data_IF_205272811386
#
_entry.id   IF_205272811386
#
_cell.length_a   1.000
_cell.length_b   1.000
_cell.length_c   1.000
_cell.angle_alpha   90.00
_cell.angle_beta   90.00
_cell.angle_gamma   90.00
#
_symmetry.space_group_name_H-M   'P 1'
#
loop_
_entity.id
_entity.type
_entity.pdbx_description
1 polymer ?
#
# COMPACT_ATOMS: atom_id res chain seq x y z
N UNK A 1 19.28 40.73 -34.76
CA UNK A 1 19.11 41.41 -33.20
C UNK A 1 18.51 40.52 -32.63
N UNK A 2 18.79 41.05 -30.89
CA UNK A 2 17.38 41.34 -30.11
C UNK A 2 18.09 41.66 -28.65
N UNK A 3 17.10 41.72 -28.04
CA UNK A 3 16.21 41.43 -27.19
C UNK A 3 15.57 43.52 -27.43
N UNK A 4 14.35 43.29 -26.81
CA UNK A 4 13.91 43.33 -25.24
C UNK A 4 13.06 42.28 -25.06
N UNK A 5 12.14 41.59 -23.91
CA UNK A 5 12.88 41.78 -22.57
C UNK A 5 11.42 42.76 -21.84
N UNK A 6 10.80 41.96 -21.48
CA UNK A 6 9.81 42.29 -20.03
C UNK A 6 8.40 41.85 -19.39
N UNK A 7 9.00 41.16 -18.32
CA UNK A 7 7.09 40.86 -17.71
C UNK A 7 7.63 41.95 -16.20
N UNK A 8 6.90 42.00 -14.90
CA UNK A 8 5.75 41.33 -14.25
C UNK A 8 4.52 42.17 -14.72
N UNK A 9 3.38 41.72 -13.86
CA UNK A 9 3.04 41.45 -13.03
C UNK A 9 1.78 41.41 -12.36
N UNK A 10 1.89 39.87 -10.94
CA UNK A 10 0.39 40.37 -10.00
C UNK A 10 -0.67 40.08 -10.39
N UNK A 11 -1.11 39.07 -8.91
CA UNK A 11 -2.23 38.55 -8.82
C UNK A 11 -3.78 39.34 -8.34
N UNK A 12 -5.28 39.03 -8.13
CA UNK A 12 -6.09 39.64 -8.15
C UNK A 12 -6.95 38.59 -7.46
N UNK A 13 -6.94 38.05 -5.76
CA UNK A 13 -7.48 37.87 -5.18
C UNK A 13 -8.44 38.40 -4.50
N UNK A 14 -9.87 38.01 -4.66
CA UNK A 14 -11.24 38.34 -4.17
C UNK A 14 -12.04 37.20 -3.38
N UNK A 15 -11.69 36.53 -2.05
CA UNK A 15 -12.72 36.29 -1.32
C UNK A 15 -13.73 37.46 -0.44
N UNK A 16 -15.12 36.93 -0.47
CA UNK A 16 -15.70 37.81 0.65
C UNK A 16 -15.83 37.06 1.93
N UNK A 17 -15.25 37.99 2.95
CA UNK A 17 -15.49 37.28 4.45
C UNK A 17 -16.75 37.38 5.01
N UNK A 18 -16.66 36.38 5.99
CA UNK A 18 -17.81 36.72 7.25
C UNK A 18 -16.80 36.32 8.88
N UNK A 19 -17.17 36.86 9.93
CA UNK A 19 -16.94 36.34 10.92
C UNK A 19 -17.63 36.00 12.28
N UNK A 20 -17.58 34.50 12.92
CA UNK A 20 -18.29 34.28 14.03
C UNK A 20 -17.17 33.51 14.84
N UNK A 21 -17.28 34.52 16.56
CA UNK A 21 -16.65 34.72 17.43
C UNK A 21 -17.33 33.05 18.14
N UNK A 22 -16.87 32.76 19.04
CA UNK A 22 -16.82 31.40 19.93
C UNK A 22 -16.87 32.24 21.58
N UNK A 23 -18.23 31.73 22.43
CA UNK A 23 -18.09 31.99 23.72
C UNK A 23 -19.06 31.37 24.50
N UNK A 24 -18.54 30.35 25.53
CA UNK A 24 -19.24 29.56 26.40
C UNK A 24 -18.22 29.31 27.84
N UNK A 25 -19.00 29.51 28.82
CA UNK A 25 -19.04 29.68 30.17
C UNK A 25 -19.60 27.94 30.66
N UNK A 26 -19.58 28.20 32.32
CA UNK A 26 -18.96 26.83 32.41
C UNK A 26 -19.80 25.69 33.32
N UNK A 27 -19.05 24.39 33.50
CA UNK A 27 -19.78 23.37 34.37
C UNK A 27 -20.24 23.90 35.75
N UNK A 28 -21.69 23.61 35.75
CA UNK A 28 -21.75 23.38 37.40
C UNK A 28 -21.67 21.88 38.38
N UNK A 29 -21.35 21.75 39.24
CA UNK A 29 -21.11 20.25 39.55
C UNK A 29 -22.04 20.69 41.10
N UNK A 30 -22.52 18.92 41.51
CA UNK A 30 -23.26 19.13 42.56
C UNK A 30 -23.31 17.65 43.22
N UNK A 31 -24.07 17.24 44.32
CA UNK A 31 -24.43 16.02 44.73
C UNK A 31 -23.54 14.91 44.90
N UNK A 32 -22.26 14.86 45.09
CA UNK A 32 -21.70 13.68 45.93
C UNK A 32 -22.04 13.88 47.24
N UNK A 33 -22.12 12.81 48.34
CA UNK A 33 -22.52 12.66 50.18
C UNK A 33 -22.00 11.06 50.45
N UNK A 34 -20.89 11.04 51.22
CA UNK A 34 -20.41 10.28 51.72
C UNK A 34 -21.17 8.97 52.75
N UNK A 35 -21.31 7.78 52.81
CA UNK A 35 -21.88 7.15 53.91
C UNK A 35 -20.92 7.41 55.19
N UNK A 36 -21.89 6.92 56.10
CA UNK A 36 -21.65 7.28 58.20
C UNK A 36 -20.65 6.60 58.71
N UNK A 37 -19.56 6.98 59.14
CA UNK A 37 -18.75 6.00 60.03
C UNK A 37 -19.08 4.71 60.85
N UNK A 38 -20.33 4.76 61.35
CA UNK A 38 -21.47 3.85 61.52
C UNK A 38 -21.15 2.62 60.74
N UNK A 39 -21.28 2.51 59.52
CA UNK A 39 -20.93 1.93 58.63
C UNK A 39 -19.27 1.39 57.95
N UNK A 40 -18.32 1.89 58.45
CA UNK A 40 -17.11 1.37 58.61
C UNK A 40 -16.55 -0.07 59.94
N UNK A 41 -17.23 0.51 60.77
CA UNK A 41 -16.65 -0.43 62.02
C UNK A 41 -17.50 -1.79 61.64
N UNK A 42 -18.02 -1.86 61.26
CA UNK A 42 -19.00 -3.50 61.29
C UNK A 42 -18.77 -3.47 59.41
N UNK A 43 -17.43 -3.12 59.00
CA UNK A 43 -16.85 -4.07 57.53
C UNK A 43 -15.56 -4.20 58.28
N UNK A 44 -14.34 -3.53 59.23
CA UNK A 44 -13.39 -3.83 59.80
C UNK A 44 -12.85 -5.31 60.56
N UNK A 45 -14.34 -5.89 61.19
CA UNK A 45 -14.59 -7.09 61.37
C UNK A 45 -15.05 -8.22 60.43
N UNK A 46 -15.13 -7.75 59.50
CA UNK A 46 -15.36 -9.28 58.29
C UNK A 46 -14.71 -8.79 57.21
N UNK A 47 -13.57 -8.06 57.11
CA UNK A 47 -12.70 -8.24 56.19
C UNK A 47 -11.33 -9.01 56.57
N UNK A 48 -11.18 -9.27 57.96
CA UNK A 48 -10.11 -9.49 58.23
C UNK A 48 -9.97 -10.99 58.18
N UNK A 49 -10.99 -12.07 58.06
CA UNK A 49 -11.27 -13.76 57.83
C UNK A 49 -11.81 -13.40 56.13
N UNK A 50 -11.60 -12.60 55.61
CA UNK A 50 -11.73 -13.00 54.02
C UNK A 50 -10.64 -12.21 53.45
N UNK A 51 -9.71 -11.38 53.63
CA UNK A 51 -8.40 -11.65 53.00
C UNK A 51 -7.54 -12.36 52.73
N UNK A 52 -7.67 -13.38 53.78
CA UNK A 52 -6.65 -14.79 53.66
C UNK A 52 -7.15 -15.69 52.54
N UNK A 53 -8.77 -15.79 52.57
CA UNK A 53 -9.17 -17.22 51.61
C UNK A 53 -9.05 -16.35 49.67
N UNK A 54 -9.69 -14.99 49.98
CA UNK A 54 -9.53 -14.20 48.27
C UNK A 54 -8.20 -14.60 47.76
N UNK A 55 -7.20 -13.77 48.52
CA UNK A 55 -5.41 -14.30 48.61
C UNK A 55 -4.95 -15.31 47.76
N UNK A 56 -5.68 -16.83 48.72
CA UNK A 56 -5.15 -18.06 48.13
C UNK A 56 -5.92 -17.86 46.83
N UNK A 57 -7.54 -17.91 46.61
CA UNK A 57 -7.94 -18.10 45.56
C UNK A 57 -7.38 -17.47 44.59
N UNK A 58 -6.77 -15.93 44.55
CA UNK A 58 -5.85 -15.42 43.70
C UNK A 58 -4.88 -16.25 43.26
N UNK A 59 -3.85 -16.52 44.38
CA UNK A 59 -2.77 -17.27 44.08
C UNK A 59 -2.89 -19.07 43.48
N UNK A 60 -4.27 -19.69 43.98
CA UNK A 60 -4.25 -20.65 42.49
C UNK A 60 -4.94 -20.18 41.25
N UNK A 61 -6.04 -19.05 41.49
CA UNK A 61 -5.98 -18.99 40.00
C UNK A 61 -4.56 -18.05 39.55
N UNK A 62 -3.74 -17.71 39.97
CA UNK A 62 -2.38 -17.04 39.05
C UNK A 62 -1.55 -18.18 38.14
N UNK A 63 -1.57 -19.32 39.50
CA UNK A 63 -1.02 -20.45 38.90
C UNK A 63 -1.95 -21.16 38.08
N UNK A 64 -2.87 -21.56 37.88
CA UNK A 64 -3.80 -21.96 37.08
C UNK A 64 -3.74 -21.24 35.46
N UNK A 65 -3.34 -19.86 35.60
CA UNK A 65 -3.19 -19.26 34.38
C UNK A 65 -1.61 -19.49 33.71
N UNK A 66 -0.73 -19.78 34.68
CA UNK A 66 0.63 -19.43 34.43
C UNK A 66 1.27 -21.31 33.45
N UNK A 67 -0.06 -22.06 34.69
CA UNK A 67 0.18 -23.50 34.02
C UNK A 67 -0.78 -24.19 32.90
N UNK A 68 -1.93 -23.19 32.66
CA UNK A 68 -2.75 -23.64 31.64
C UNK A 68 -2.92 -22.94 30.55
N UNK A 69 -2.77 -21.56 30.77
CA UNK A 69 -2.73 -20.94 29.40
C UNK A 69 -1.41 -20.08 28.97
N UNK A 70 -1.21 -20.80 27.72
CA UNK A 70 -0.03 -20.47 26.87
C UNK A 70 -0.46 -19.33 25.69
N UNK A 71 -0.96 -18.28 26.60
CA UNK A 71 -1.42 -17.16 26.35
C UNK A 71 0.37 -16.27 25.99
N UNK A 72 1.13 -16.98 26.62
CA UNK A 72 2.69 -16.50 26.21
C UNK A 72 3.28 -16.89 24.74
N UNK A 73 3.34 -18.46 24.59
CA UNK A 73 3.47 -19.01 23.25
C UNK A 73 2.18 -18.75 21.72
N UNK A 74 1.07 -18.75 22.21
CA UNK A 74 0.02 -17.67 21.41
C UNK A 74 0.50 -16.18 20.94
N UNK A 75 0.44 -15.64 21.89
CA UNK A 75 1.16 -14.25 21.64
C UNK A 75 2.83 -14.32 20.79
N UNK A 76 3.32 -15.18 21.37
CA UNK A 76 4.77 -15.40 20.61
C UNK A 76 4.54 -15.55 19.15
N UNK A 77 3.92 -16.69 18.75
CA UNK A 77 3.50 -17.49 17.70
C UNK A 77 2.71 -16.12 16.76
N UNK A 78 1.81 -15.50 17.13
CA UNK A 78 1.06 -14.28 16.22
C UNK A 78 1.93 -13.25 16.42
N UNK A 79 3.38 -12.99 16.83
CA UNK A 79 4.00 -12.00 16.91
C UNK A 79 5.11 -12.44 15.88
N UNK A 80 5.47 -13.31 15.98
CA UNK A 80 6.36 -14.51 14.94
C UNK A 80 5.55 -14.62 13.18
N UNK A 81 4.57 -14.42 13.26
CA UNK A 81 3.80 -14.58 12.43
C UNK A 81 3.66 -12.94 11.80
N UNK A 82 3.09 -12.08 12.51
CA UNK A 82 3.39 -10.70 12.27
C UNK A 82 4.78 -10.34 11.84
N UNK A 83 5.82 -10.63 12.45
CA UNK A 83 6.95 -10.50 12.46
C UNK A 83 7.79 -10.56 11.04
N UNK A 84 6.97 -12.18 10.88
CA UNK A 84 7.84 -12.40 9.43
C UNK A 84 7.00 -11.88 8.04
N UNK A 85 5.91 -12.13 8.06
CA UNK A 85 4.97 -11.19 7.49
C UNK A 85 5.80 -9.78 7.43
N UNK A 86 5.78 -9.05 8.26
CA UNK A 86 6.39 -7.17 7.93
C UNK A 86 7.68 -7.56 7.52
N UNK A 87 8.64 -8.50 8.01
CA UNK A 87 10.17 -8.58 7.62
C UNK A 87 9.56 -9.29 5.94
N UNK A 88 8.87 -10.24 5.78
CA UNK A 88 8.94 -10.47 4.03
C UNK A 88 8.48 -8.73 3.01
N UNK A 89 7.51 -8.19 3.87
CA UNK A 89 7.50 -7.06 3.29
C UNK A 89 8.40 -5.75 3.09
N UNK A 90 9.30 -6.12 4.20
CA UNK A 90 10.14 -5.11 4.41
C UNK A 90 11.46 -5.54 3.33
N UNK A 91 11.79 -6.70 3.24
CA UNK A 91 12.87 -6.89 2.33
C UNK A 91 12.13 -7.04 0.92
N UNK A 92 11.05 -7.27 0.35
CA UNK A 92 10.63 -6.68 -1.10
C UNK A 92 10.79 -5.33 -0.83
N UNK A 93 10.16 -4.11 0.27
CA UNK A 93 10.98 -2.75 -0.24
C UNK A 93 12.07 -2.25 0.14
N UNK A 94 13.33 -2.95 0.43
CA UNK A 94 14.56 -2.38 0.55
C UNK A 94 15.92 -2.72 -0.45
N UNK A 95 15.46 -3.89 -1.30
CA UNK A 95 16.19 -4.24 -2.32
C UNK A 95 15.75 -3.88 -3.77
N UNK A 96 16.16 -3.11 -4.46
CA UNK A 96 16.33 -3.17 -6.00
C UNK A 96 14.37 -2.71 -6.63
N UNK A 97 13.68 -3.32 -6.43
CA UNK A 97 12.11 -2.87 -6.51
C UNK A 97 12.23 -1.55 -6.61
N UNK A 98 10.61 -0.93 -7.32
CA UNK A 98 10.75 0.07 -7.99
C UNK A 98 11.78 0.98 -8.16
N UNK A 99 13.02 0.33 -9.33
CA UNK A 99 13.86 0.57 -9.28
C UNK A 99 14.60 0.57 -10.87
N UNK A 100 15.55 1.42 -11.59
CA UNK A 100 15.75 0.73 -12.93
C UNK A 100 17.58 0.22 -12.76
N UNK A 101 17.91 -0.50 -12.53
CA UNK A 101 18.97 -0.94 -11.70
C UNK A 101 20.09 -1.50 -13.12
N UNK A 102 21.16 -1.04 -12.99
CA UNK A 102 22.55 -1.90 -13.73
C UNK A 102 23.19 -3.00 -13.63
N UNK A 103 23.36 -3.97 -14.07
CA UNK A 103 24.05 -5.12 -13.09
C UNK A 103 25.06 -5.23 -14.44
N UNK A 104 26.32 -5.58 -13.51
CA UNK A 104 27.36 -5.67 -14.47
C UNK A 104 27.87 -7.67 -14.81
N UNK A 105 27.04 -8.06 -14.12
CA UNK A 105 27.29 -9.55 -13.96
C UNK A 105 26.18 -10.38 -14.41
N UNK A 106 25.42 -11.68 -15.35
CA UNK A 106 24.80 -12.44 -15.82
C UNK A 106 23.88 -13.24 -14.25
N UNK A 107 25.42 -13.60 -14.06
CA UNK A 107 25.00 -14.22 -12.84
C UNK A 107 24.16 -13.74 -11.44
N UNK A 108 24.36 -12.44 -11.46
CA UNK A 108 23.67 -12.01 -10.39
C UNK A 108 22.26 -11.40 -11.00
N UNK A 109 22.57 -11.05 -12.37
CA UNK A 109 20.99 -10.93 -12.82
C UNK A 109 20.12 -12.59 -12.43
N UNK A 110 20.19 -13.29 -13.37
CA UNK A 110 19.99 -15.06 -12.89
C UNK A 110 19.83 -15.61 -11.40
N UNK A 111 20.23 -14.69 -10.37
CA UNK A 111 19.89 -14.92 -8.91
C UNK A 111 18.62 -13.81 -9.03
N UNK A 112 18.30 -13.09 -9.84
CA UNK A 112 17.83 -11.86 -9.37
C UNK A 112 16.02 -12.28 -9.91
N UNK A 113 16.38 -12.23 -11.38
CA UNK A 113 15.11 -12.86 -11.92
C UNK A 113 14.45 -14.67 -11.07
N UNK A 114 15.20 -15.00 -10.43
CA UNK A 114 14.90 -16.50 -10.44
C UNK A 114 14.39 -16.09 -8.80
N UNK A 115 14.77 -15.01 -8.00
CA UNK A 115 13.80 -14.70 -6.88
C UNK A 115 12.40 -13.48 -6.89
N UNK A 116 12.87 -12.96 -7.74
CA UNK A 116 11.66 -12.05 -8.28
C UNK A 116 10.57 -12.59 -8.66
N UNK A 117 8.64 -12.25 -8.01
CA UNK A 117 7.87 -13.10 -8.52
C UNK A 117 7.52 -12.34 -10.12
N UNK A 118 8.21 -11.17 -10.14
CA UNK A 118 8.00 -10.96 -11.73
C UNK A 118 9.23 -9.88 -11.54
N UNK A 119 10.11 -9.80 -12.89
CA UNK A 119 10.97 -8.97 -13.06
C UNK A 119 11.28 -8.53 -14.62
N UNK A 120 11.89 -7.61 -15.08
CA UNK A 120 12.25 -7.34 -16.52
C UNK A 120 13.61 -7.28 -16.83
N UNK A 121 13.82 -7.87 -17.99
CA UNK A 121 15.90 -7.49 -18.22
C UNK A 121 15.79 -6.49 -19.53
N UNK A 122 16.17 -5.71 -19.54
CA UNK A 122 16.55 -5.21 -20.85
C UNK A 122 17.84 -5.52 -20.94
N UNK A 123 17.77 -5.36 -22.23
CA UNK A 123 19.47 -6.00 -22.79
C UNK A 123 19.63 -5.25 -23.81
N UNK A 124 21.00 -4.18 -23.83
CA UNK A 124 20.79 -2.91 -24.58
C UNK A 124 22.82 -3.26 -24.64
N UNK A 125 23.19 -1.96 -25.39
CA UNK A 125 24.61 -1.33 -25.95
C UNK A 125 24.76 -0.21 -26.23
N UNK A 126 25.92 0.21 -25.00
CA UNK A 126 26.00 1.65 -24.97
C UNK A 126 25.68 3.28 -26.03
N UNK A 127 26.28 2.20 -27.54
CA UNK A 127 26.01 2.75 -28.97
C UNK A 127 24.82 3.08 -29.93
N UNK A 128 23.86 1.87 -29.15
CA UNK A 128 22.73 2.09 -30.02
C UNK A 128 21.71 3.08 -29.01
N UNK A 129 21.19 4.34 -30.25
CA UNK A 129 20.44 5.34 -29.59
C UNK A 129 19.28 4.85 -29.15
N UNK A 130 18.68 3.52 -30.05
CA UNK A 130 16.99 3.00 -29.56
C UNK A 130 17.12 2.24 -28.43
N UNK A 131 17.95 1.80 -27.80
CA UNK A 131 18.41 1.28 -26.29
C UNK A 131 18.08 2.65 -25.60
N UNK A 132 18.78 3.89 -25.16
CA UNK A 132 18.26 5.03 -24.53
C UNK A 132 16.74 5.79 -24.83
N UNK A 133 16.26 5.11 -26.01
CA UNK A 133 14.98 5.64 -25.53
C UNK A 133 14.41 4.79 -24.83
N UNK A 134 14.33 2.93 -24.92
CA UNK A 134 13.81 2.20 -23.91
C UNK A 134 14.15 2.11 -23.05
N UNK A 135 15.21 2.68 -22.29
CA UNK A 135 15.78 3.11 -20.82
C UNK A 135 14.68 3.93 -20.21
N UNK A 136 14.71 5.36 -21.23
CA UNK A 136 13.80 6.33 -20.71
C UNK A 136 12.36 5.86 -20.68
N UNK A 137 11.55 4.53 -21.12
CA UNK A 137 10.75 4.45 -20.80
C UNK A 137 10.42 3.50 -19.41
N UNK A 138 11.52 2.46 -19.19
CA UNK A 138 11.42 1.75 -18.23
C UNK A 138 11.99 2.16 -16.83
N UNK A 139 12.51 3.12 -16.86
CA UNK A 139 13.18 4.18 -16.16
C UNK A 139 11.70 4.48 -15.30
N UNK A 140 10.15 5.50 -16.01
CA UNK A 140 9.29 5.40 -15.83
C UNK A 140 8.11 4.60 -15.67
N UNK A 141 8.50 3.71 -15.77
CA UNK A 141 7.93 2.01 -15.34
C UNK A 141 8.18 1.51 -14.16
N UNK A 142 9.49 1.60 -14.03
CA UNK A 142 9.83 1.24 -12.34
C UNK A 142 9.11 2.38 -11.82
N UNK A 143 9.56 3.42 -11.83
CA UNK A 143 8.99 4.23 -10.62
C UNK A 143 7.10 4.34 -10.28
N UNK A 144 6.44 3.61 -10.94
CA UNK A 144 5.16 3.17 -10.59
C UNK A 144 5.00 1.98 -10.38
N UNK A 145 6.02 0.80 -10.90
CA UNK A 145 5.36 -0.39 -10.57
C UNK A 145 6.47 -1.17 -9.52
N UNK A 146 6.29 -0.87 -8.05
CA UNK A 146 7.22 -1.35 -7.42
C UNK A 146 7.14 -2.80 -6.64
N UNK A 147 6.03 -3.73 -7.16
CA UNK A 147 5.83 -4.95 -7.59
C UNK A 147 6.66 -5.70 -8.24
N UNK A 148 6.98 -5.49 -9.24
CA UNK A 148 7.97 -5.84 -10.68
C UNK A 148 9.51 -4.93 -10.37
N UNK A 149 10.65 -6.47 -10.56
CA UNK A 149 11.87 -5.83 -10.65
C UNK A 149 12.52 -5.62 -12.18
N UNK A 150 13.08 -4.46 -12.00
CA UNK A 150 13.60 -3.75 -13.74
C UNK A 150 14.66 -3.83 -13.32
N UNK A 151 15.61 -4.61 -14.26
CA UNK A 151 16.99 -4.66 -14.34
C UNK A 151 17.54 -4.60 -15.69
N UNK A 152 18.67 -3.46 -16.08
CA UNK A 152 19.19 -3.40 -17.34
C UNK A 152 20.41 -4.29 -17.00
N UNK A 153 21.24 -4.75 -18.48
CA UNK A 153 22.19 -5.69 -18.41
C UNK A 153 23.19 -5.22 -19.98
N UNK A 154 24.35 -4.87 -19.71
CA UNK A 154 24.94 -4.81 -21.05
C UNK A 154 25.36 -6.02 -22.00
N UNK A 155 25.00 -6.11 -22.93
CA UNK A 155 25.15 -7.80 -23.83
C UNK A 155 26.77 -7.78 -23.52
N UNK A 156 27.98 -6.72 -23.52
CA UNK A 156 29.05 -7.50 -23.61
C UNK A 156 29.21 -8.20 -22.03
N UNK A 157 28.44 -8.12 -21.11
CA UNK A 157 28.66 -8.33 -19.79
C UNK A 157 27.94 -9.55 -19.63
N UNK A 158 26.81 -10.32 -20.63
CA UNK A 158 26.27 -11.12 -20.44
C UNK A 158 25.96 -12.38 -21.64
N UNK A 159 27.37 -12.99 -22.28
CA UNK A 159 27.07 -13.38 -23.21
C UNK A 159 26.57 -14.99 -23.49
N UNK A 160 26.03 -15.29 -21.93
CA UNK A 160 25.74 -16.81 -21.83
C UNK A 160 24.32 -16.32 -21.82
N UNK A 161 23.36 -15.44 -21.40
CA UNK A 161 21.93 -14.77 -21.24
C UNK A 161 21.78 -14.24 -22.69
N UNK A 162 22.96 -13.55 -23.47
CA UNK A 162 22.68 -13.00 -24.86
C UNK A 162 22.34 -14.43 -26.15
N UNK A 163 23.54 -15.46 -25.48
CA UNK A 163 23.21 -17.09 -26.26
C UNK A 163 21.64 -17.30 -25.56
N UNK A 164 21.51 -17.50 -24.67
CA UNK A 164 20.76 -18.58 -24.34
C UNK A 164 18.86 -18.08 -24.24
N UNK A 165 19.12 -16.94 -24.46
CA UNK A 165 17.50 -15.88 -24.95
C UNK A 165 17.42 -15.41 -26.40
N UNK A 166 18.93 -16.18 -26.99
CA UNK A 166 18.83 -15.64 -28.42
C UNK A 166 18.41 -13.70 -28.56
N UNK A 167 19.44 -13.21 -28.36
CA UNK A 167 19.33 -11.86 -28.40
C UNK A 167 19.83 -11.60 -29.66
N UNK A 168 19.45 -11.67 -30.59
CA UNK A 168 20.16 -10.95 -32.19
C UNK A 168 20.03 -9.29 -32.16
N UNK A 169 19.24 -8.45 -31.73
CA UNK A 169 18.85 -7.19 -32.20
C UNK A 169 18.57 -6.64 -31.16
N UNK A 170 18.88 -5.09 -30.66
CA UNK A 170 19.00 -4.30 -30.06
C UNK A 170 18.28 -2.83 -29.69
N UNK A 171 17.48 -2.77 -29.38
CA UNK A 171 17.34 -3.43 -27.44
C UNK A 171 16.24 -4.37 -27.46
N UNK A 172 16.37 -5.43 -26.26
CA UNK A 172 15.59 -6.20 -26.24
C UNK A 172 15.26 -6.40 -24.96
N UNK A 173 14.26 -6.47 -24.38
CA UNK A 173 13.23 -6.92 -23.38
C UNK A 173 12.57 -7.72 -22.94
N UNK A 174 12.84 -8.95 -22.37
CA UNK A 174 12.41 -10.05 -21.76
C UNK A 174 11.74 -10.34 -20.48
N UNK A 175 10.53 -10.05 -20.22
CA UNK A 175 9.45 -10.06 -19.12
C UNK A 175 9.59 -11.64 -18.50
N UNK A 176 9.77 -11.71 -17.17
CA UNK A 176 9.50 -12.96 -16.59
C UNK A 176 8.70 -13.09 -15.22
N UNK A 177 8.04 -13.87 -14.97
CA UNK A 177 7.06 -14.26 -14.47
C UNK A 177 6.97 -15.55 -13.34
N UNK A 178 7.45 -15.47 -12.35
CA UNK A 178 8.22 -16.86 -11.42
C UNK A 178 8.86 -17.93 -12.21
N UNK A 179 10.27 -17.11 -12.39
CA UNK A 179 11.12 -17.13 -13.21
C UNK A 179 10.89 -18.05 -14.70
N UNK A 180 9.58 -17.88 -14.75
CA UNK A 180 8.99 -18.41 -16.66
C UNK A 180 9.15 -16.81 -17.45
N UNK A 181 9.87 -16.75 -18.79
CA UNK A 181 9.45 -15.80 -19.57
C UNK A 181 8.23 -16.01 -20.03
N UNK A 182 7.08 -14.77 -20.15
CA UNK A 182 5.96 -14.42 -20.41
C UNK A 182 6.40 -13.36 -21.91
N UNK A 183 7.27 -12.67 -21.71
CA UNK A 183 7.36 -11.96 -22.98
C UNK A 183 8.74 -11.65 -23.58
N UNK A 184 9.03 -10.83 -24.35
CA UNK A 184 10.12 -11.09 -25.10
C UNK A 184 10.14 -10.12 -26.44
N UNK A 185 9.97 -8.74 -26.08
CA UNK A 185 10.05 -7.24 -26.96
C UNK A 185 11.28 -7.37 -27.84
N UNK A 186 11.04 -7.79 -29.40
CA UNK A 186 12.73 -7.50 -29.95
C UNK A 186 12.72 -6.14 -30.62
N UNK A 187 13.27 -5.28 -30.53
CA UNK A 187 13.78 -4.18 -31.03
C UNK A 187 12.46 -3.23 -30.60
N UNK A 188 11.92 -2.23 -31.79
CA UNK A 188 10.54 -1.62 -31.68
C UNK A 188 9.41 -1.98 -32.50
N UNK A 189 9.86 -3.43 -33.38
CA UNK A 189 9.10 -3.97 -34.43
C UNK A 189 7.26 -4.13 -33.95
N UNK A 190 7.12 -4.58 -32.86
CA UNK A 190 6.03 -5.08 -32.13
C UNK A 190 5.47 -3.77 -31.40
N UNK A 191 6.12 -2.63 -31.01
CA UNK A 191 5.43 -1.07 -30.51
C UNK A 191 5.02 -0.05 -31.44
N UNK A 192 3.42 0.17 -31.23
CA UNK A 192 3.01 1.03 -31.92
C UNK A 192 3.44 2.21 -31.68
N UNK A 193 4.04 2.89 -33.40
CA UNK A 193 4.69 4.13 -33.39
C UNK A 193 6.27 4.10 -33.85
N UNK A 194 6.89 2.69 -33.75
CA UNK A 194 8.29 2.05 -33.41
C UNK A 194 8.91 3.36 -32.74
N UNK A 195 10.18 3.76 -33.28
CA UNK A 195 10.88 4.56 -32.28
C UNK A 195 10.36 5.51 -31.67
N UNK A 196 9.39 6.40 -31.50
CA UNK A 196 8.10 7.12 -30.82
C UNK A 196 6.80 6.61 -30.08
N UNK A 197 7.17 5.44 -29.80
CA UNK A 197 6.15 4.80 -29.33
C UNK A 197 5.72 5.27 -27.84
N UNK A 198 4.70 5.14 -27.16
CA UNK A 198 4.70 5.75 -25.31
C UNK A 198 4.68 5.04 -24.52
N UNK A 199 5.20 4.87 -23.59
CA UNK A 199 5.54 4.60 -22.53
C UNK A 199 3.95 4.05 -21.65
N UNK A 200 2.71 4.28 -22.09
CA UNK A 200 1.48 3.59 -22.00
C UNK A 200 1.15 2.57 -22.72
N UNK A 201 1.89 2.37 -24.50
CA UNK A 201 1.87 1.74 -25.10
C UNK A 201 2.60 0.48 -24.71
N UNK A 202 3.84 0.59 -24.25
CA UNK A 202 4.60 -0.55 -23.19
C UNK A 202 4.18 -1.06 -22.19
N UNK A 203 3.74 -0.16 -21.62
CA UNK A 203 3.01 -0.87 -20.32
C UNK A 203 1.61 -1.15 -20.23
N UNK A 204 0.77 -0.98 -21.27
CA UNK A 204 -0.39 -1.92 -21.84
C UNK A 204 0.30 -3.36 -22.10
N UNK A 205 0.95 -3.67 -23.07
CA UNK A 205 1.82 -5.05 -23.55
C UNK A 205 2.41 -5.97 -21.97
N UNK A 206 2.76 -4.88 -21.43
CA UNK A 206 3.29 -5.73 -19.91
C UNK A 206 2.80 -6.11 -19.29
N UNK A 207 1.62 -4.90 -19.46
CA UNK A 207 0.59 -5.69 -17.96
C UNK A 207 -0.06 -7.01 -18.81
N UNK A 208 -0.72 -6.75 -20.04
CA UNK A 208 -0.96 -7.83 -21.16
C UNK A 208 -0.41 -9.18 -21.16
N UNK A 209 0.88 -9.12 -20.78
CA UNK A 209 1.68 -10.62 -20.44
C UNK A 209 1.60 -10.38 -19.03
N UNK A 210 0.64 -10.06 -18.23
CA UNK A 210 1.26 -10.35 -16.47
C UNK A 210 2.50 -10.70 -15.95
N UNK A 211 2.89 -9.61 -16.92
CA UNK A 211 4.66 -9.40 -16.48
C UNK A 211 4.39 -7.92 -15.20
N UNK A 212 3.32 -6.60 -15.61
CA UNK A 212 3.35 -5.90 -14.60
C UNK A 212 1.45 -6.03 -14.28
N UNK A 213 1.61 -5.60 -12.97
CA UNK A 213 0.10 -5.44 -12.82
C UNK A 213 -0.54 -4.41 -12.95
N UNK A 214 -1.86 -4.25 -13.36
CA UNK A 214 -2.65 -3.40 -13.78
C UNK A 214 -2.89 -2.19 -12.78
N UNK A 215 -2.25 -0.84 -12.47
CA UNK A 215 -2.91 -0.29 -10.93
C UNK A 215 -3.97 -0.26 -10.91
N UNK A 216 -4.88 -0.21 -11.77
CA UNK A 216 -6.37 -0.24 -11.40
C UNK A 216 -7.03 -1.50 -10.97
N UNK A 217 -6.77 -2.42 -11.33
CA UNK A 217 -7.03 -3.56 -10.35
C UNK A 217 -6.21 -3.50 -8.89
N UNK A 218 -4.78 -3.25 -8.97
CA UNK A 218 -4.61 -3.13 -7.25
C UNK A 218 -4.85 -2.20 -6.49
N UNK A 219 -5.22 -0.70 -6.85
CA UNK A 219 -6.26 0.23 -6.05
C UNK A 219 -7.51 0.24 -5.57
N UNK A 220 -7.96 -1.15 -6.85
CA UNK A 220 -9.20 -1.56 -6.49
C UNK A 220 -9.36 -2.46 -5.52
N UNK A 221 -8.18 -3.74 -5.40
CA UNK A 221 -7.82 -4.66 -4.19
C UNK A 221 -7.65 -4.31 -2.71
N UNK A 222 -6.94 -2.77 -3.28
CA UNK A 222 -6.22 -1.58 -1.85
C UNK A 222 -8.06 -1.29 -1.19
N UNK A 223 -8.50 -1.14 -1.69
CA UNK A 223 -10.39 -0.48 -1.48
C UNK A 223 -11.15 -1.38 -0.59
N UNK A 224 -10.99 -2.86 -1.56
CA UNK A 224 -11.86 -3.96 -1.00
C UNK A 224 -10.91 -4.49 0.60
N UNK A 225 -9.70 -4.35 0.68
CA UNK A 225 -9.06 -4.63 2.16
C UNK A 225 -9.23 -3.17 3.25
N UNK A 226 -9.35 -2.90 2.14
CA UNK A 226 -9.57 -1.25 2.82
C UNK A 226 -10.74 -1.33 3.78
N UNK A 227 -11.83 -1.40 3.53
CA UNK A 227 -13.62 -1.68 3.37
C UNK A 227 -13.67 -2.79 4.75
N UNK A 228 -13.39 -3.89 4.51
CA UNK A 228 -13.36 -5.11 5.38
C UNK A 228 -12.74 -5.31 6.56
N UNK A 229 -11.74 -3.95 6.95
CA UNK A 229 -11.17 -4.15 8.35
C UNK A 229 -12.25 -2.97 8.96
N UNK A 230 -13.32 -2.82 8.61
CA UNK A 230 -14.01 -1.32 9.13
C UNK A 230 -15.35 -1.69 9.64
N UNK A 231 -15.31 -3.43 9.91
CA UNK A 231 -16.97 -3.74 9.91
C UNK A 231 -16.56 -4.85 11.32
N UNK A 232 -16.26 -4.62 12.43
CA UNK A 232 -15.41 -5.48 13.39
C UNK A 232 -15.75 -4.09 14.55
N UNK A 233 -16.55 -3.43 14.77
CA UNK A 233 -17.02 -3.14 15.97
C UNK A 233 -17.63 -1.38 15.98
N UNK A 234 -18.52 -1.40 16.17
CA UNK A 234 -19.29 -2.16 17.40
C UNK A 234 -21.03 -2.00 17.68
N UNK A 235 -21.69 -2.70 18.30
CA UNK A 235 -23.09 -3.14 18.00
C UNK A 235 -23.60 -2.83 19.72
N UNK A 236 -23.76 -2.14 20.27
CA UNK A 236 -24.84 -1.63 21.53
C UNK A 236 -25.79 -0.75 21.62
N UNK A 237 -26.76 -0.83 21.25
CA UNK A 237 -28.05 -0.45 21.68
C UNK A 237 -27.71 1.05 21.92
N UNK A 238 -28.92 1.92 21.48
CA UNK A 238 -30.17 2.45 21.59
C UNK A 238 -30.50 4.13 21.49
N UNK A 239 -31.64 4.65 21.38
CA UNK A 239 -31.95 5.91 21.70
C UNK A 239 -31.42 7.15 21.18
N UNK A 240 -32.03 7.69 20.39
CA UNK A 240 -33.26 8.30 19.60
C UNK A 240 -33.82 9.52 19.74
N UNK A 241 -34.90 9.12 18.58
CA UNK A 241 -35.88 10.24 18.08
C UNK A 241 -36.20 11.67 17.98
N UNK A 242 -37.00 11.72 17.10
CA UNK A 242 -37.32 13.30 16.03
C UNK A 242 -36.46 13.92 15.11
N UNK A 243 -36.62 14.38 14.50
CA UNK A 243 -37.82 15.24 13.86
C UNK A 243 -37.76 16.17 12.64
N UNK A 244 -38.38 16.85 11.41
CA UNK A 244 -39.00 15.67 10.79
C UNK A 244 -39.84 15.92 9.64
N UNK A 245 -40.33 16.12 8.49
CA UNK A 245 -40.98 16.24 6.97
C UNK A 245 -39.77 17.26 6.06
N UNK A 246 -40.17 17.13 5.09
CA UNK A 246 -41.55 17.14 3.90
C UNK A 246 -41.39 16.13 2.97
N UNK A 247 -42.44 15.71 2.60
CA UNK A 247 -42.73 15.07 1.20
C UNK A 247 -42.83 15.98 -0.15
N UNK A 248 -42.57 15.80 -1.09
CA UNK A 248 -42.32 16.67 -2.38
C UNK A 248 -42.37 15.61 -3.92
N UNK A 249 -43.71 15.52 -4.26
CA UNK A 249 -44.23 15.11 -5.93
C UNK A 249 -43.80 15.76 -6.81
N UNK A 250 -44.14 15.63 -8.10
CA UNK A 250 -44.17 14.42 -8.83
C UNK A 250 -43.34 14.68 -10.71
N UNK A 251 -43.59 13.69 -11.09
CA UNK A 251 -43.57 13.97 -12.46
C UNK A 251 -42.29 13.95 -13.08
N UNK A 252 -41.96 13.04 -14.05
CA UNK A 252 -42.15 12.35 -15.43
C UNK A 252 -42.75 12.64 -16.28
N UNK A 253 -43.00 12.41 -17.93
CA UNK A 253 -43.06 13.21 -18.64
C UNK A 253 -42.71 14.52 -19.24
N UNK A 254 -41.85 14.97 -20.72
CA UNK A 254 -42.04 13.50 -21.93
C UNK A 254 -40.88 14.75 -23.22
N UNK A 255 -40.05 14.15 -24.18
CA UNK A 255 -39.97 13.51 -25.02
C UNK A 255 -39.14 12.80 -25.67
N UNK A 256 -38.39 12.74 -26.55
CA UNK A 256 -38.73 12.40 -27.82
C UNK A 256 -38.86 13.64 -28.95
N UNK A 257 -37.73 13.78 -30.30
CA UNK A 257 -37.70 14.69 -30.87
C UNK A 257 -36.96 15.68 -31.27
N UNK A 258 -36.17 16.23 -31.99
CA UNK A 258 -36.07 15.87 -33.72
C UNK A 258 -34.33 15.81 -34.13
#
# INVERSE_FOLDING_TARGET
MAPPQASPSEEGVAEPSSSTSVHVKPYDAASDAAPTARQLAEMEEHEHEHEDEDDADLEELEKELDENFDLGGFRERRMEELKSQMQEIQKMRQSDFGKYNEYTKEKDVISATAKASRSLVHFYHRDFRRCKIMDSHLEKLAKKHFDTLFIKIDVANAPFLVTKMDVKVLPCVIGFVKAVSKLKIVGFEELPGGDNFTTSALEFGLIQADVIKDPKLTATASRVIGAARSSESSNSASRGIRSSSRIGASNDESDLDD
#
